data_IF_816655058824
#
_entry.id   IF_816655058824
#
_cell.length_a   1.000
_cell.length_b   1.000
_cell.length_c   1.000
_cell.angle_alpha   90.00
_cell.angle_beta   90.00
_cell.angle_gamma   90.00
#
_symmetry.space_group_name_H-M   'P 1'
#
loop_
_entity.id
_entity.type
_entity.pdbx_description
1 polymer ?
#
# COMPACT_ATOMS: atom_id res chain seq x y z
N UNK A 1 -9.98 14.46 9.16
CA UNK A 1 -10.34 12.78 9.83
C UNK A 1 -9.44 12.17 9.59
N UNK A 2 -8.83 12.15 10.98
CA UNK A 2 -7.51 11.55 11.27
C UNK A 2 -7.12 10.02 10.71
N UNK A 3 -6.47 9.99 9.09
CA UNK A 3 -5.74 8.77 8.47
C UNK A 3 -5.65 7.44 9.82
N UNK A 4 -6.34 6.76 9.83
CA UNK A 4 -5.94 5.27 10.37
C UNK A 4 -4.43 5.06 9.62
N UNK A 5 -3.29 5.05 10.86
CA UNK A 5 -1.84 4.56 10.16
C UNK A 5 -2.33 3.69 10.83
N UNK A 6 -2.51 1.95 9.70
CA UNK A 6 -2.02 0.96 9.64
C UNK A 6 -0.83 0.43 10.53
N UNK A 7 -0.90 0.14 11.25
CA UNK A 7 0.27 -0.57 12.40
C UNK A 7 0.78 -1.73 11.73
N UNK A 8 1.91 -1.52 10.57
CA UNK A 8 2.35 -2.88 9.91
C UNK A 8 3.74 -3.60 10.74
N UNK A 9 3.50 -3.30 11.77
CA UNK A 9 4.90 -3.94 12.91
C UNK A 9 4.42 -5.00 13.96
N UNK A 10 2.92 -5.19 13.64
CA UNK A 10 2.78 -6.37 14.36
C UNK A 10 2.02 -7.79 13.77
N UNK A 11 2.68 -7.38 12.36
CA UNK A 11 2.23 -8.34 11.25
C UNK A 11 2.87 -9.62 10.90
N UNK A 12 2.49 -10.52 10.81
CA UNK A 12 2.73 -11.82 10.27
C UNK A 12 3.77 -11.24 8.98
N UNK A 13 4.86 -11.98 8.34
CA UNK A 13 5.53 -11.68 7.13
C UNK A 13 4.53 -12.02 5.68
N UNK A 14 3.70 -13.35 6.37
CA UNK A 14 2.85 -14.12 5.10
C UNK A 14 1.53 -12.92 4.91
N UNK A 15 1.16 -11.76 6.21
CA UNK A 15 -0.03 -11.01 6.13
C UNK A 15 0.29 -9.69 5.10
N UNK A 16 1.60 -9.53 5.73
CA UNK A 16 2.47 -8.43 4.59
C UNK A 16 2.48 -8.55 3.65
N UNK A 17 3.26 -9.98 2.72
CA UNK A 17 2.93 -9.77 1.35
C UNK A 17 1.59 -10.01 0.29
N UNK A 18 0.62 -10.76 1.65
CA UNK A 18 -1.12 -10.90 1.52
C UNK A 18 -1.02 -9.16 0.83
N UNK A 19 -1.08 -8.02 1.87
CA UNK A 19 -1.73 -7.03 1.89
C UNK A 19 -0.67 -5.70 0.34
N UNK A 20 0.53 -6.37 0.87
CA UNK A 20 1.40 -5.90 -0.27
C UNK A 20 0.62 -6.44 -2.11
N UNK A 21 0.29 -7.34 -2.09
CA UNK A 21 -0.28 -7.80 -3.45
C UNK A 21 -1.81 -6.92 -3.37
N UNK A 22 -2.28 -6.86 -2.35
CA UNK A 22 -4.07 -6.44 -2.65
C UNK A 22 -3.97 -4.92 -2.47
N UNK A 23 -2.28 -4.24 -2.36
CA UNK A 23 -2.24 -3.04 -2.65
C UNK A 23 -1.55 -2.33 -4.02
N UNK A 24 -0.89 -3.40 -4.65
CA UNK A 24 -0.55 -3.22 -6.48
C UNK A 24 -1.54 -3.63 -6.56
N UNK A 25 -2.52 -4.40 -6.82
CA UNK A 25 -3.73 -4.60 -7.42
C UNK A 25 -4.62 -3.25 -7.46
N UNK A 26 -4.94 -2.83 -6.32
CA UNK A 26 -5.26 -1.94 -6.47
C UNK A 26 -5.01 -0.59 -7.04
N UNK A 27 -3.25 -0.08 -6.88
CA UNK A 27 -2.83 0.88 -7.73
C UNK A 27 -2.56 0.58 -9.29
N UNK A 28 -2.78 -0.44 -9.79
CA UNK A 28 -2.96 -1.26 -10.98
C UNK A 28 -4.45 -0.68 -11.23
N UNK A 29 -5.64 -1.14 -10.77
CA UNK A 29 -6.93 -0.23 -10.81
C UNK A 29 -7.36 0.92 -10.83
N UNK A 30 -6.53 1.49 -10.01
CA UNK A 30 -6.46 3.28 -9.92
C UNK A 30 -6.04 3.70 -11.17
N UNK A 31 -4.32 3.18 -11.57
CA UNK A 31 -3.85 3.40 -13.07
C UNK A 31 -5.11 3.51 -14.11
N UNK A 32 -5.37 1.87 -14.71
CA UNK A 32 -6.48 2.23 -15.34
C UNK A 32 -7.93 2.75 -15.57
N UNK A 33 -7.85 2.68 -14.15
CA UNK A 33 -9.62 3.93 -14.24
C UNK A 33 -8.75 5.21 -14.54
N UNK A 34 -7.92 5.72 -14.43
CA UNK A 34 -7.48 7.07 -14.25
C UNK A 34 -6.86 7.46 -15.99
N UNK A 35 -6.67 6.74 -16.84
CA UNK A 35 -6.67 6.54 -18.11
C UNK A 35 -7.24 7.02 -18.58
N UNK A 36 -8.53 7.01 -18.69
CA UNK A 36 -10.01 6.78 -19.44
C UNK A 36 -10.48 8.23 -18.53
N UNK A 37 -10.23 8.88 -17.53
CA UNK A 37 -11.04 9.83 -17.06
C UNK A 37 -10.36 10.57 -15.75
N UNK A 38 -10.48 11.66 -15.57
CA UNK A 38 -9.54 12.54 -14.54
C UNK A 38 -10.32 12.27 -13.18
N UNK A 39 -9.38 11.31 -12.90
CA UNK A 39 -10.09 10.42 -11.07
C UNK A 39 -10.01 11.37 -9.86
N UNK A 40 -11.14 11.80 -9.64
CA UNK A 40 -11.35 12.92 -8.51
C UNK A 40 -10.19 12.45 -7.15
N UNK A 41 -10.26 11.29 -7.09
CA UNK A 41 -9.31 11.09 -6.11
C UNK A 41 -7.57 10.79 -6.41
N UNK A 42 -6.71 11.55 -6.48
CA UNK A 42 -5.93 11.96 -6.90
C UNK A 42 -4.36 11.83 -6.01
N UNK A 43 -5.14 12.14 -4.72
CA UNK A 43 -4.51 11.74 -3.50
C UNK A 43 -4.17 10.54 -3.04
N UNK A 44 -4.96 9.42 -3.72
CA UNK A 44 -5.03 7.74 -3.37
C UNK A 44 -4.36 7.39 -3.59
N UNK A 45 -3.37 7.50 -4.80
CA UNK A 45 -2.03 6.69 -5.31
C UNK A 45 -1.24 7.27 -4.38
N UNK A 46 -0.78 8.07 -4.10
CA UNK A 46 0.31 8.37 -3.28
C UNK A 46 0.10 7.79 -1.55
N UNK A 47 -1.08 7.47 -1.24
CA UNK A 47 -1.50 7.19 -0.11
C UNK A 47 -1.16 5.68 -0.31
N UNK A 48 -1.71 4.74 -1.12
CA UNK A 48 -1.10 3.55 -1.51
C UNK A 48 0.02 3.16 -1.73
N UNK A 49 0.86 3.62 -2.38
CA UNK A 49 2.70 3.90 -2.45
C UNK A 49 3.11 4.36 -1.17
N UNK A 50 2.83 5.36 -0.68
CA UNK A 50 3.34 5.22 1.08
C UNK A 50 3.15 3.88 1.83
N UNK A 51 2.02 3.20 1.95
CA UNK A 51 1.53 2.03 2.65
C UNK A 51 2.62 0.92 1.90
N UNK A 52 2.77 0.89 0.58
CA UNK A 52 3.53 -0.12 0.01
C UNK A 52 5.67 0.04 0.57
N UNK A 53 5.45 1.29 0.43
CA UNK A 53 6.67 1.54 1.00
C UNK A 53 6.85 1.54 3.06
N UNK A 54 5.63 1.37 3.47
CA UNK A 54 6.12 1.28 5.22
C UNK A 54 6.12 -0.43 5.06
N UNK A 55 5.55 -1.45 4.47
CA UNK A 55 5.39 -2.78 4.40
C UNK A 55 6.66 -3.69 3.94
N UNK A 56 7.12 -2.74 2.80
CA UNK A 56 8.48 -3.22 2.32
C UNK A 56 9.85 -2.45 3.27
N UNK A 57 9.08 -2.24 3.81
CA UNK A 57 10.39 -1.26 5.03
C UNK A 57 10.08 -2.37 6.05
N UNK A 58 9.43 -2.51 6.91
CA UNK A 58 8.99 -3.65 7.93
C UNK A 58 9.47 -4.77 7.43
N UNK A 59 8.77 -5.38 5.71
CA UNK A 59 9.81 -6.71 5.64
C UNK A 59 11.26 -6.74 5.70
N UNK A 60 11.79 -5.51 5.14
CA UNK A 60 13.16 -5.37 4.91
C UNK A 60 13.89 -5.23 6.66
N UNK A 61 13.60 -4.98 7.35
CA UNK A 61 13.84 -4.82 8.79
C UNK A 61 13.74 -6.32 9.92
N UNK A 62 12.16 -7.23 8.92
CA UNK A 62 12.52 -8.62 9.53
C UNK A 62 13.32 -9.45 9.12
N UNK A 63 13.99 -9.32 8.01
CA UNK A 63 14.82 -9.76 7.38
C UNK A 63 16.18 -9.46 7.70
N UNK A 64 16.55 -8.95 8.15
CA UNK A 64 17.93 -8.18 8.86
C UNK A 64 18.25 -8.94 10.51
N UNK A 65 16.97 -9.57 10.83
CA UNK A 65 17.10 -9.65 12.45
C UNK A 65 17.88 -11.20 12.42
#
# INVERSE_FOLDING_TARGET
>A
MAKKKQNFKDMGEVELKKELATLRESLRTIHFKSEGSRSKNVKESATMKKQIARILTELNKNNKK
#
